data_IF_925315253356
#
_entry.id   IF_925315253356
#
_cell.length_a   1.000
_cell.length_b   1.000
_cell.length_c   1.000
_cell.angle_alpha   90.00
_cell.angle_beta   90.00
_cell.angle_gamma   90.00
#
_symmetry.space_group_name_H-M   'P 1'
#
loop_
_entity.id
_entity.type
_entity.pdbx_description
1 polymer ?
#
# COMPACT_ATOMS: atom_id res chain seq x y z
N UNK A 1 -3.63 -0.68 34.03
CA UNK A 1 -3.87 0.42 33.51
C UNK A 1 -3.52 0.86 32.39
N UNK A 2 -4.30 0.91 31.10
CA UNK A 2 -2.99 1.54 29.90
C UNK A 2 -3.20 3.26 30.28
N UNK A 3 -1.76 3.45 29.91
CA UNK A 3 -1.18 5.13 30.16
C UNK A 3 -1.70 5.60 28.57
N UNK A 4 -2.37 7.14 28.81
CA UNK A 4 -2.39 7.25 27.06
C UNK A 4 -1.23 8.26 27.11
N UNK A 5 -0.89 7.52 26.03
CA UNK A 5 0.71 9.02 25.45
C UNK A 5 0.01 9.88 24.73
N UNK A 6 0.64 11.21 25.04
CA UNK A 6 0.13 12.35 24.33
C UNK A 6 1.58 12.64 23.37
N UNK A 7 0.77 12.53 22.08
CA UNK A 7 1.24 12.42 20.70
C UNK A 7 1.71 14.23 20.30
N UNK A 8 2.40 14.46 19.30
CA UNK A 8 2.29 16.06 19.00
C UNK A 8 1.01 16.09 18.30
N UNK A 9 0.07 17.69 18.78
CA UNK A 9 -1.00 18.04 18.58
C UNK A 9 -2.14 17.44 18.99
N UNK A 10 -2.30 17.00 20.23
CA UNK A 10 -2.90 16.35 21.21
C UNK A 10 -3.74 15.26 20.39
N UNK A 11 -2.64 14.28 19.94
CA UNK A 11 -2.93 12.93 19.26
C UNK A 11 -2.82 12.12 20.68
N UNK A 12 -3.75 11.33 21.03
CA UNK A 12 -3.70 10.40 22.20
C UNK A 12 -3.85 9.18 21.92
N UNK A 13 -2.72 8.14 22.02
CA UNK A 13 -2.59 6.81 21.47
C UNK A 13 -2.65 5.68 22.92
N UNK A 14 -3.64 4.81 23.09
CA UNK A 14 -3.82 4.34 24.29
C UNK A 14 -2.75 3.18 23.79
N UNK A 15 -1.82 2.85 24.95
CA UNK A 15 -0.62 1.97 24.75
C UNK A 15 -0.96 0.66 24.93
N UNK A 16 -0.47 -0.30 24.54
CA UNK A 16 -1.06 -1.45 24.33
C UNK A 16 -2.37 -2.16 23.71
N UNK A 17 -3.36 -1.23 23.60
CA UNK A 17 -4.67 -1.12 23.15
C UNK A 17 -4.06 -1.67 21.70
N UNK A 18 -4.31 -2.86 21.30
CA UNK A 18 -4.79 -4.03 20.36
C UNK A 18 -6.02 -3.45 18.99
N UNK A 19 -5.55 -2.85 18.30
CA UNK A 19 -6.63 -1.70 17.05
C UNK A 19 -6.54 -3.25 15.90
N UNK A 20 -7.33 -4.02 15.45
CA UNK A 20 -7.54 -5.08 14.74
C UNK A 20 -7.92 -4.00 13.82
N UNK A 21 -6.76 -4.76 12.28
CA UNK A 21 -7.00 -3.98 11.11
C UNK A 21 -7.61 -5.37 9.87
N UNK A 22 -8.26 -4.67 8.89
CA UNK A 22 -8.37 -5.66 7.47
C UNK A 22 -7.18 -5.67 6.85
N UNK A 23 -6.43 -6.68 6.20
CA UNK A 23 -5.42 -6.91 5.09
C UNK A 23 -6.24 -6.64 3.82
N UNK A 24 -5.77 -6.07 2.81
CA UNK A 24 -6.33 -5.99 1.81
C UNK A 24 -4.93 -5.00 1.18
N UNK A 25 -3.52 -5.68 0.81
CA UNK A 25 -2.62 -4.96 0.13
C UNK A 25 -1.93 -3.78 0.97
N UNK A 26 -2.53 -3.65 1.87
CA UNK A 26 -2.37 -2.59 3.07
C UNK A 26 -3.48 -2.77 3.95
N UNK A 27 -3.05 -2.11 5.00
CA UNK A 27 -3.52 -1.85 6.32
C UNK A 27 -4.92 -1.23 6.49
N UNK A 28 -5.89 -1.65 6.73
CA UNK A 28 -7.38 -0.69 6.62
C UNK A 28 -8.11 -1.08 8.16
N UNK A 29 -7.82 0.62 8.83
CA UNK A 29 -8.23 -0.02 10.47
C UNK A 29 -9.60 0.86 10.45
N UNK A 30 -10.62 0.08 11.12
CA UNK A 30 -11.90 0.47 11.42
C UNK A 30 -11.73 2.15 12.06
N UNK A 31 -12.27 2.72 11.95
CA UNK A 31 -12.34 4.22 12.68
C UNK A 31 -13.87 5.09 12.42
N UNK A 32 -13.57 5.86 13.35
CA UNK A 32 -15.06 6.63 13.17
C UNK A 32 -14.05 8.24 13.25
N UNK A 33 -14.54 9.10 11.98
CA UNK A 33 -13.68 10.11 11.74
C UNK A 33 -14.94 11.41 12.30
N UNK A 34 -14.44 12.35 13.54
CA UNK A 34 -15.11 13.30 13.89
C UNK A 34 -16.05 12.86 14.66
N UNK A 35 -15.81 11.99 15.29
CA UNK A 35 -16.74 10.75 15.94
C UNK A 35 -18.09 10.60 15.52
N UNK A 36 -18.28 10.50 14.48
CA UNK A 36 -19.25 10.63 13.53
C UNK A 36 -19.40 9.51 12.37
N UNK A 37 -18.42 9.64 12.14
CA UNK A 37 -18.63 8.83 10.05
C UNK A 37 -17.56 7.49 10.08
N UNK A 38 -18.52 7.04 10.67
CA UNK A 38 -17.44 5.44 10.17
C UNK A 38 -16.73 5.36 9.01
N UNK A 39 -15.71 4.98 9.12
CA UNK A 39 -14.73 5.03 8.13
C UNK A 39 -13.70 3.92 8.12
N UNK A 40 -13.16 2.66 6.87
CA UNK A 40 -11.71 2.15 6.88
C UNK A 40 -11.10 3.18 6.39
N UNK A 41 -9.99 3.34 7.35
CA UNK A 41 -8.16 4.09 6.81
C UNK A 41 -7.10 3.42 6.50
N UNK A 42 -6.83 3.62 5.18
CA UNK A 42 -5.59 2.92 5.30
C UNK A 42 -4.84 3.43 5.88
N UNK A 43 -4.21 2.63 6.63
CA UNK A 43 -2.57 3.28 7.51
C UNK A 43 -1.34 3.29 6.64
N UNK A 44 -0.93 4.13 6.30
CA UNK A 44 0.73 4.37 5.45
C UNK A 44 1.92 4.63 6.36
N UNK A 45 2.91 4.48 6.19
CA UNK A 45 4.29 4.84 6.62
C UNK A 45 4.89 6.37 5.62
N UNK A 46 3.95 6.66 4.74
CA UNK A 46 4.60 7.38 3.50
C UNK A 46 3.85 8.98 3.46
N UNK A 47 2.91 9.19 4.40
CA UNK A 47 2.33 10.42 4.66
C UNK A 47 2.48 11.10 5.50
N UNK A 48 2.72 12.23 5.12
CA UNK A 48 3.32 13.30 5.86
C UNK A 48 2.68 13.81 6.56
N UNK A 49 2.00 13.18 7.98
CA UNK A 49 1.06 13.73 9.03
C UNK A 49 -0.15 14.05 8.44
N UNK A 50 -1.09 13.42 7.78
CA UNK A 50 -1.92 13.87 6.68
C UNK A 50 -3.23 12.94 6.75
N UNK A 51 -4.65 13.50 6.88
CA UNK A 51 -5.35 12.58 6.75
C UNK A 51 -5.88 12.94 5.34
N UNK A 52 -6.13 12.04 4.97
CA UNK A 52 -7.07 12.20 3.05
C UNK A 52 -7.96 11.31 2.97
N UNK A 53 -9.26 12.46 2.74
CA UNK A 53 -10.56 11.63 2.87
C UNK A 53 -11.39 11.16 1.56
N UNK A 54 -11.88 10.45 0.96
CA UNK A 54 -12.50 9.83 -0.50
C UNK A 54 -13.57 11.03 -0.57
N UNK A 55 -13.78 11.61 -1.97
CA UNK A 55 -14.70 12.13 -2.02
C UNK A 55 -16.17 11.61 -2.53
N UNK A 56 -16.11 10.13 -2.69
CA UNK A 56 -17.23 9.53 -2.83
C UNK A 56 -17.64 9.05 -1.74
N UNK A 57 -16.86 9.05 -0.39
CA UNK A 57 -17.09 8.59 0.77
C UNK A 57 -18.12 9.64 1.38
N UNK A 58 -17.46 10.87 1.26
CA UNK A 58 -18.45 12.26 2.16
C UNK A 58 -19.43 12.45 1.47
N UNK A 59 -20.06 12.07 0.01
CA UNK A 59 -21.10 12.09 -0.60
C UNK A 59 -22.08 11.07 -0.33
N UNK A 60 -21.57 9.41 0.72
CA UNK A 60 -22.41 8.91 0.73
C UNK A 60 -22.80 8.38 1.96
N UNK A 61 -21.70 9.63 3.07
CA UNK A 61 -22.01 10.16 4.34
C UNK A 61 -22.79 11.57 4.72
N UNK A 62 -23.51 12.00 3.25
CA UNK A 62 -23.63 13.38 3.08
C UNK A 62 -22.70 14.10 4.10
N UNK A 63 -21.83 13.81 4.32
CA UNK A 63 -20.39 15.03 4.85
C UNK A 63 -20.39 16.18 4.12
N UNK A 64 -20.54 17.33 5.01
CA UNK A 64 -20.06 18.73 3.67
C UNK A 64 -19.02 19.27 5.45
N UNK A 65 -17.31 18.91 5.04
CA UNK A 65 -16.79 19.21 6.09
C UNK A 65 -16.58 20.93 6.05
N UNK A 66 -16.39 21.49 7.11
CA UNK A 66 -16.52 23.14 7.21
C UNK A 66 -14.95 23.62 6.40
N UNK A 67 -15.29 24.91 5.90
CA UNK A 67 -14.09 25.55 5.63
C UNK A 67 -13.01 24.70 4.48
N UNK A 68 -14.01 24.05 3.57
CA UNK A 68 -13.12 23.66 2.66
C UNK A 68 -12.68 25.05 1.59
N UNK A 69 -11.24 24.88 0.94
CA UNK A 69 -10.52 25.79 0.64
C UNK A 69 -9.94 25.02 -0.94
N UNK A 70 -9.33 25.45 -1.76
CA UNK A 70 -8.71 24.93 -2.45
C UNK A 70 -6.97 24.90 -1.99
N UNK A 71 -6.38 23.84 -1.62
CA UNK A 71 -4.89 23.30 -1.63
C UNK A 71 -3.99 23.44 -2.72
N UNK A 72 -2.78 24.06 -2.61
CA UNK A 72 -1.99 24.36 -4.03
C UNK A 72 -0.57 23.45 -3.18
N UNK A 73 -0.69 21.96 -3.81
CA UNK A 73 0.64 21.44 -3.58
C UNK A 73 1.62 21.45 -4.57
N UNK A 74 2.52 22.56 -4.26
CA UNK A 74 3.92 22.30 -5.47
C UNK A 74 4.48 21.27 -5.51
N UNK A 75 4.39 20.48 -6.56
CA UNK A 75 4.69 19.22 -7.09
C UNK A 75 6.31 19.83 -8.06
N UNK A 76 7.32 18.24 -8.36
CA UNK A 76 8.50 18.72 -8.90
C UNK A 76 8.24 19.72 -10.77
N UNK A 77 7.15 19.06 -11.04
CA UNK A 77 6.21 19.42 -13.14
C UNK A 77 5.38 20.34 -12.40
N UNK A 78 4.70 20.69 -11.58
CA UNK A 78 3.02 20.86 -11.92
C UNK A 78 2.14 21.35 -10.23
N UNK A 79 1.37 22.23 -10.29
CA UNK A 79 0.99 21.83 -8.93
C UNK A 79 -0.42 21.27 -8.91
N UNK A 80 -0.68 20.21 -7.56
CA UNK A 80 -1.51 19.78 -7.71
C UNK A 80 -2.52 20.63 -6.54
N UNK A 81 -3.73 20.87 -7.51
CA UNK A 81 -4.85 21.72 -6.61
C UNK A 81 -5.77 20.73 -5.72
N UNK A 82 -5.65 20.72 -4.28
CA UNK A 82 -6.77 19.84 -3.54
C UNK A 82 -7.98 20.58 -3.04
N UNK A 83 -8.94 20.08 -2.57
CA UNK A 83 -9.68 20.61 -1.56
C UNK A 83 -8.89 20.33 -0.11
N UNK A 84 -9.58 21.03 0.94
CA UNK A 84 -8.55 20.79 1.71
C UNK A 84 -9.55 21.79 3.16
N UNK A 85 -10.48 20.63 4.19
CA UNK A 85 -10.80 21.17 5.16
C UNK A 85 -9.64 21.62 6.13
N UNK A 86 -9.55 23.42 6.08
CA UNK A 86 -8.75 24.09 7.49
C UNK A 86 -9.16 23.78 8.73
N UNK A 87 -10.03 22.71 9.16
CA UNK A 87 -10.68 22.64 10.68
C UNK A 87 -9.69 21.24 10.99
N UNK A 88 -9.98 21.18 12.57
CA UNK A 88 -9.06 20.03 13.00
C UNK A 88 -10.25 18.88 13.10
N UNK A 89 -9.76 17.77 12.47
CA UNK A 89 -10.38 16.86 12.20
C UNK A 89 -9.88 15.55 13.48
N UNK A 90 -10.87 14.68 14.20
CA UNK A 90 -9.80 13.73 14.60
C UNK A 90 -10.48 12.32 14.07
N UNK A 91 -9.80 11.59 14.54
CA UNK A 91 -10.17 9.76 13.75
C UNK A 91 -9.93 8.94 15.10
N UNK A 92 -10.94 8.07 15.42
CA UNK A 92 -10.63 7.10 16.43
C UNK A 92 -10.88 5.91 16.08
N UNK A 93 -10.40 5.41 16.84
CA UNK A 93 -10.02 4.17 16.53
C UNK A 93 -9.51 3.12 17.96
N UNK A 94 -10.71 2.24 18.06
CA UNK A 94 -11.27 2.06 19.79
C UNK A 94 -11.03 3.11 20.70
N UNK A 95 -10.09 2.91 21.69
CA UNK A 95 -9.67 3.84 22.46
C UNK A 95 -8.81 5.11 22.35
N UNK A 96 -8.25 4.74 21.14
CA UNK A 96 -7.00 5.34 20.75
C UNK A 96 -7.64 7.10 19.58
N UNK A 97 -7.47 8.50 19.73
CA UNK A 97 -7.83 9.33 19.09
C UNK A 97 -6.34 9.76 18.24
N UNK A 98 -6.49 10.44 17.22
CA UNK A 98 -5.42 10.70 16.09
C UNK A 98 -6.25 12.08 15.87
N UNK A 99 -5.27 13.47 15.97
CA UNK A 99 -5.89 14.83 15.85
C UNK A 99 -5.04 15.33 14.79
N UNK A 100 -5.69 15.78 13.33
CA UNK A 100 -5.14 16.35 12.14
C UNK A 100 -5.41 17.72 12.25
N UNK A 101 -4.99 18.89 11.85
CA UNK A 101 -5.24 20.11 11.63
C UNK A 101 -5.96 20.47 10.71
N UNK A 102 -5.99 19.69 9.33
CA UNK A 102 -6.88 19.54 8.36
C UNK A 102 -6.80 18.79 7.51
N UNK A 103 -8.13 18.19 6.96
CA UNK A 103 -8.29 17.11 6.21
C UNK A 103 -8.27 17.40 4.72
N UNK A 104 -7.29 16.72 3.80
CA UNK A 104 -7.72 16.95 2.32
C UNK A 104 -8.35 15.64 1.56
N UNK A 105 -8.86 16.55 1.17
CA UNK A 105 -10.14 15.37 -0.10
C UNK A 105 -9.98 15.25 -1.78
N UNK A 106 -9.91 13.91 -1.64
CA UNK A 106 -9.66 13.68 -3.01
C UNK A 106 -10.01 12.18 -3.22
N UNK A 107 -10.32 11.74 -4.89
CA UNK A 107 -10.79 10.40 -5.37
C UNK A 107 -9.65 9.66 -4.64
N UNK A 108 -9.63 8.85 -3.74
CA UNK A 108 -9.12 7.71 -3.61
C UNK A 108 -9.54 6.59 -4.02
N UNK A 109 -10.73 6.15 -3.89
CA UNK A 109 -11.17 5.10 -4.18
C UNK A 109 -10.93 4.57 -5.19
N UNK A 110 -10.41 5.68 -6.39
CA UNK A 110 -10.29 5.36 -8.10
C UNK A 110 -8.99 4.20 -7.80
N UNK A 111 -8.38 4.40 -6.90
CA UNK A 111 -7.11 3.66 -6.86
C UNK A 111 -7.11 2.39 -5.78
N UNK A 112 -8.07 2.45 -5.05
CA UNK A 112 -7.73 1.54 -3.50
C UNK A 112 -9.28 0.80 -3.69
N UNK A 113 -10.19 1.37 -4.23
CA UNK A 113 -11.13 0.66 -4.55
C UNK A 113 -12.36 0.99 -3.03
N UNK A 114 -13.50 0.42 -3.39
CA UNK A 114 -14.80 1.19 -2.70
C UNK A 114 -14.27 1.45 -0.95
N UNK A 115 -13.30 0.72 -0.69
CA UNK A 115 -13.51 0.12 0.97
C UNK A 115 -12.53 1.01 1.51
N UNK A 116 -11.79 1.89 0.61
CA UNK A 116 -10.92 2.82 1.28
C UNK A 116 -11.16 4.43 1.21
N UNK A 117 -11.92 4.36 2.28
CA UNK A 117 -12.54 5.80 2.62
C UNK A 117 -11.35 6.83 3.17
N UNK A 118 -10.55 6.46 3.52
CA UNK A 118 -9.30 7.59 3.63
C UNK A 118 -8.00 7.15 3.63
N UNK A 119 -7.03 7.73 4.19
CA UNK A 119 -5.63 7.53 4.52
C UNK A 119 -5.02 8.33 5.36
N UNK A 120 -4.45 7.62 6.22
CA UNK A 120 -3.61 8.11 7.14
C UNK A 120 -2.38 8.17 7.88
N UNK A 121 -1.53 9.08 8.00
CA UNK A 121 -0.52 8.95 9.10
C UNK A 121 -0.12 9.79 10.52
N UNK A 122 0.20 9.03 11.32
CA UNK A 122 0.36 10.18 12.49
C UNK A 122 1.59 10.02 12.98
N UNK A 123 2.42 11.54 13.36
CA UNK A 123 3.63 11.92 13.42
C UNK A 123 4.36 10.60 15.16
N UNK A 124 2.92 10.84 15.50
CA UNK A 124 3.12 9.67 16.80
C UNK A 124 4.17 8.65 16.91
N UNK A 125 4.27 7.59 15.49
CA UNK A 125 4.59 6.77 15.29
C UNK A 125 6.24 7.49 14.45
N UNK A 126 6.51 8.19 14.30
CA UNK A 126 8.46 8.83 14.36
C UNK A 126 8.78 8.69 15.72
N UNK A 127 7.96 8.81 16.79
CA UNK A 127 8.80 8.60 18.22
C UNK A 127 8.70 7.77 18.81
N UNK A 128 7.46 6.66 18.91
CA UNK A 128 6.95 6.27 19.74
C UNK A 128 6.77 4.57 19.43
N UNK A 129 7.28 3.61 20.23
CA UNK A 129 7.34 2.65 19.74
C UNK A 129 5.60 1.52 19.28
N UNK A 130 6.07 0.82 18.13
CA UNK A 130 4.93 0.32 17.85
C UNK A 130 4.96 -1.19 16.92
N UNK A 131 3.81 -2.20 17.28
CA UNK A 131 3.73 -3.03 16.81
C UNK A 131 2.83 -3.50 15.44
N UNK A 132 2.86 -3.85 14.42
CA UNK A 132 2.53 -4.71 13.25
C UNK A 132 2.14 -5.63 13.21
N UNK A 133 1.45 -6.58 13.67
CA UNK A 133 1.38 -7.86 14.06
C UNK A 133 0.19 -8.34 13.00
N UNK A 134 0.96 -8.92 11.59
CA UNK A 134 0.46 -9.46 10.41
C UNK A 134 -0.32 -10.75 10.31
N UNK A 135 0.18 -11.49 11.56
CA UNK A 135 -0.30 -12.92 11.52
C UNK A 135 -1.43 -12.74 12.55
N UNK A 136 -1.94 -11.89 13.65
CA UNK A 136 -3.20 -11.52 14.12
C UNK A 136 -3.70 -10.51 13.39
N UNK A 137 -3.47 -9.74 12.65
CA UNK A 137 -4.20 -8.76 11.93
C UNK A 137 -4.26 -7.79 12.76
N UNK A 138 -3.55 -7.07 13.73
CA UNK A 138 -3.86 -5.82 14.77
C UNK A 138 -2.35 -4.64 14.66
N UNK A 139 -2.69 -3.30 15.02
CA UNK A 139 -1.62 -2.56 15.12
C UNK A 139 -1.56 -2.39 16.62
N UNK A 140 -0.87 -2.27 17.30
CA UNK A 140 -0.78 -1.22 18.80
C UNK A 140 0.82 -0.65 18.85
N UNK A 141 0.13 0.63 19.79
CA UNK A 141 1.56 1.18 20.49
C UNK A 141 1.58 0.89 21.76
N UNK A 142 3.15 0.93 21.46
CA UNK A 142 3.87 0.53 23.51
C UNK A 142 4.43 1.53 23.65
N UNK A 143 4.27 1.21 25.58
CA UNK A 143 4.83 2.27 26.08
C UNK A 143 6.41 1.58 26.25
N UNK A 144 6.87 0.71 25.77
CA UNK A 144 8.36 -0.19 25.71
C UNK A 144 8.26 -1.37 25.01
N UNK A 145 9.74 -2.02 24.48
CA UNK A 145 9.39 -2.94 23.68
C UNK A 145 9.20 -3.69 25.43
N UNK A 146 8.61 -5.07 24.77
CA UNK A 146 8.27 -5.97 25.22
C UNK A 146 9.59 -7.15 25.58
N UNK A 147 10.12 -7.59 26.81
CA UNK A 147 11.45 -8.37 26.58
C UNK A 147 11.08 -9.90 26.18
N UNK A 148 10.15 -10.00 25.84
CA UNK A 148 9.61 -11.68 24.39
C UNK A 148 9.72 -10.91 23.08
N UNK A 149 9.81 -9.77 22.91
CA UNK A 149 10.21 -9.17 21.59
C UNK A 149 11.40 -9.44 21.34
N UNK A 150 12.43 -8.55 22.34
CA UNK A 150 13.70 -8.39 22.44
C UNK A 150 14.42 -9.61 22.42
N UNK A 151 13.77 -11.10 22.93
CA UNK A 151 14.65 -12.34 23.21
C UNK A 151 14.26 -13.42 22.06
N UNK A 152 13.01 -12.75 21.37
CA UNK A 152 12.21 -13.82 19.88
C UNK A 152 12.45 -13.21 18.60
N UNK A 153 12.39 -12.07 18.60
CA UNK A 153 12.30 -11.44 17.32
C UNK A 153 14.20 -11.36 17.07
N UNK A 154 14.67 -11.17 15.60
CA UNK A 154 15.45 -10.80 14.79
C UNK A 154 15.57 -8.84 15.13
N UNK A 155 16.61 -8.21 15.16
CA UNK A 155 16.79 -6.96 15.33
C UNK A 155 17.46 -6.74 14.14
N UNK A 156 16.95 -5.79 13.16
CA UNK A 156 17.65 -4.74 12.48
C UNK A 156 18.18 -3.23 12.67
N UNK A 157 19.25 -2.40 12.51
CA UNK A 157 19.51 -0.76 12.46
C UNK A 157 18.02 -0.02 11.81
N UNK A 158 17.18 0.94 12.52
CA UNK A 158 16.64 1.13 11.87
C UNK A 158 17.16 2.85 11.58
N UNK A 159 16.93 3.05 10.37
CA UNK A 159 16.91 4.48 9.92
C UNK A 159 15.92 5.22 9.86
N UNK A 160 15.44 6.77 10.56
CA UNK A 160 14.44 7.20 10.83
C UNK A 160 14.40 8.34 10.17
N UNK A 161 14.03 9.16 8.94
CA UNK A 161 14.02 10.24 8.34
C UNK A 161 12.81 10.82 8.62
N UNK A 162 12.57 11.73 9.17
CA UNK A 162 10.61 12.18 9.00
C UNK A 162 9.58 11.41 9.35
N UNK A 163 8.88 11.27 8.80
CA UNK A 163 8.10 9.68 8.70
C UNK A 163 8.28 8.78 7.78
N UNK A 164 9.33 8.57 7.30
CA UNK A 164 10.28 7.24 6.72
C UNK A 164 10.97 6.60 7.86
N UNK A 165 10.70 5.02 8.14
CA UNK A 165 10.82 4.30 8.13
C UNK A 165 12.14 3.02 6.97
N UNK A 166 13.18 3.22 6.98
CA UNK A 166 14.25 2.93 6.50
C UNK A 166 15.32 1.52 7.18
N UNK A 167 15.69 1.10 6.31
CA UNK A 167 16.99 -0.02 6.96
C UNK A 167 18.23 -0.55 5.66
N UNK A 168 19.24 -1.42 5.85
CA UNK A 168 19.65 -1.56 5.12
C UNK A 168 19.77 -3.16 4.51
N UNK A 169 19.55 -2.90 2.99
CA UNK A 169 19.31 -4.40 2.32
C UNK A 169 19.80 -4.34 1.12
N UNK A 170 19.71 -5.23 0.27
CA UNK A 170 20.96 -5.36 -0.60
C UNK A 170 19.73 -6.50 -1.82
N UNK A 171 19.89 -6.16 -3.02
CA UNK A 171 19.04 -6.68 -4.26
C UNK A 171 20.62 -7.29 -5.27
N UNK A 172 20.02 -8.73 -5.36
CA UNK A 172 21.61 -8.97 -6.49
C UNK A 172 20.99 -9.49 -7.70
N UNK A 173 20.84 -8.89 -8.34
CA UNK A 173 20.30 -8.84 -10.09
C UNK A 173 21.70 -9.02 -11.23
N UNK A 174 21.47 -10.06 -11.94
CA UNK A 174 22.47 -10.84 -13.06
C UNK A 174 24.00 -10.17 -12.08
N UNK A 175 24.17 -10.58 -11.11
CA UNK A 175 25.84 -10.54 -10.41
C UNK A 175 25.91 -9.20 -9.66
N UNK A 176 24.88 -8.09 -10.48
CA UNK A 176 25.26 -7.01 -9.47
C UNK A 176 24.80 -6.61 -8.38
N UNK A 177 25.42 -5.94 -7.44
CA UNK A 177 24.60 -5.82 -5.67
C UNK A 177 24.28 -4.10 -5.94
N UNK A 178 22.72 -4.50 -5.68
CA UNK A 178 22.07 -3.25 -5.31
C UNK A 178 21.49 -2.93 -4.16
N UNK A 179 22.66 -2.40 -2.83
CA UNK A 179 22.61 -2.29 -1.90
C UNK A 179 22.88 -0.73 -1.08
N UNK A 180 22.01 -0.43 0.00
CA UNK A 180 21.76 0.92 0.18
C UNK A 180 20.44 0.60 1.58
N UNK A 181 20.34 1.99 2.05
CA UNK A 181 18.89 2.18 2.85
C UNK A 181 17.43 1.82 1.55
N UNK A 182 17.11 0.96 2.29
CA UNK A 182 15.47 0.79 1.88
C UNK A 182 14.39 1.21 2.34
N UNK A 183 13.14 1.86 2.18
CA UNK A 183 12.37 2.51 2.97
C UNK A 183 11.07 1.70 3.25
N UNK A 184 11.04 1.34 4.22
CA UNK A 184 9.65 0.14 4.52
C UNK A 184 8.34 1.15 3.96
N UNK A 185 7.55 0.67 2.99
CA UNK A 185 6.27 0.93 2.83
C UNK A 185 5.34 -0.35 3.23
N UNK A 186 4.28 0.14 4.30
CA UNK A 186 3.12 -0.98 4.86
C UNK A 186 1.97 -0.54 3.44
N UNK A 187 1.90 0.50 2.97
CA UNK A 187 0.96 0.27 2.03
C UNK A 187 1.48 0.01 0.59
N UNK A 188 0.74 -0.39 -0.13
CA UNK A 188 1.43 -1.08 -1.93
C UNK A 188 1.77 -2.23 -2.20
N UNK A 189 1.21 -2.86 -2.96
CA UNK A 189 1.93 -4.57 -3.28
C UNK A 189 2.70 -4.76 -4.02
N UNK A 190 3.74 -3.82 -4.03
CA UNK A 190 5.34 -4.33 -4.50
C UNK A 190 5.75 -5.14 -3.47
N UNK A 191 6.73 -5.74 -4.23
CA UNK A 191 7.76 -6.47 -3.44
C UNK A 191 8.77 -5.50 -2.98
N UNK A 192 9.35 -5.22 -4.32
CA UNK A 192 10.81 -4.12 -4.41
C UNK A 192 10.27 -3.36 -5.33
N UNK A 193 10.49 -2.06 -5.03
CA UNK A 193 10.96 -1.49 -6.15
C UNK A 193 12.16 -0.03 -6.09
N UNK A 194 13.02 -0.39 -6.73
CA UNK A 194 14.48 0.53 -6.62
C UNK A 194 14.16 1.69 -7.31
N UNK A 195 14.68 3.02 -6.72
CA UNK A 195 14.21 3.86 -7.16
C UNK A 195 15.20 5.08 -8.49
N UNK A 196 14.79 5.67 -9.05
CA UNK A 196 14.43 5.64 -10.50
C UNK A 196 16.81 6.21 -10.29
N UNK A 197 17.27 6.97 -9.42
CA UNK A 197 18.47 7.48 -8.86
C UNK A 197 18.97 6.11 -9.23
N UNK A 198 18.76 5.43 -8.63
CA UNK A 198 19.48 3.79 -8.10
C UNK A 198 19.49 3.13 -9.63
N UNK A 199 18.18 2.90 -10.29
CA UNK A 199 18.03 2.54 -11.80
C UNK A 199 19.53 2.85 -12.37
N UNK A 200 19.17 4.33 -12.98
CA UNK A 200 19.91 4.79 -13.54
C UNK A 200 21.86 4.54 -13.03
N UNK A 201 21.75 4.52 -11.99
CA UNK A 201 23.30 4.82 -11.61
C UNK A 201 23.99 2.48 -12.21
N UNK A 202 22.81 2.38 -11.54
CA UNK A 202 23.14 0.93 -12.16
C UNK A 202 22.92 0.16 -13.35
N UNK A 203 22.61 1.24 -14.18
CA UNK A 203 22.06 0.83 -15.62
C UNK A 203 20.86 -0.41 -15.77
N UNK A 204 19.85 -0.56 -14.78
CA UNK A 204 19.09 -1.67 -14.79
C UNK A 204 18.04 -1.48 -16.15
N UNK A 205 17.97 -0.30 -16.70
CA UNK A 205 16.95 -0.59 -17.93
C UNK A 205 17.91 -1.30 -18.92
N UNK A 206 19.10 -1.54 -19.19
CA UNK A 206 20.10 -2.70 -19.67
C UNK A 206 19.86 -4.00 -19.13
N UNK A 207 18.80 -4.55 -18.48
CA UNK A 207 18.60 -5.32 -17.62
C UNK A 207 18.67 -6.58 -18.70
N UNK A 208 19.28 -7.46 -19.31
CA UNK A 208 19.22 -8.34 -19.93
C UNK A 208 18.25 -10.05 -19.53
N UNK A 209 18.05 -9.98 -17.89
CA UNK A 209 17.70 -11.28 -17.40
C UNK A 209 16.04 -11.28 -17.57
N UNK A 210 15.82 -12.52 -16.87
CA UNK A 210 13.84 -12.66 -17.46
C UNK A 210 13.31 -11.05 -16.51
N UNK A 211 12.15 -10.51 -17.17
CA UNK A 211 11.50 -9.83 -17.25
C UNK A 211 9.56 -9.67 -17.36
N UNK A 212 8.95 -8.96 -16.58
CA UNK A 212 7.89 -9.09 -16.87
C UNK A 212 7.36 -7.41 -16.55
N UNK A 213 6.44 -7.22 -18.05
CA UNK A 213 5.64 -5.87 -18.39
C UNK A 213 4.37 -5.51 -17.87
N UNK A 214 4.67 -5.07 -16.88
CA UNK A 214 2.81 -4.46 -16.47
C UNK A 214 2.59 -3.23 -17.07
N UNK A 215 1.71 -3.26 -17.79
CA UNK A 215 0.82 -2.12 -17.63
C UNK A 215 -0.20 -1.63 -16.81
N UNK A 216 -0.05 -0.45 -16.16
CA UNK A 216 -0.62 -0.28 -14.98
C UNK A 216 -1.32 1.19 -15.17
N UNK A 217 -2.27 1.29 -14.49
CA UNK A 217 -3.02 3.09 -14.39
C UNK A 217 -2.72 3.22 -12.58
N UNK A 218 -1.64 4.23 -12.25
CA UNK A 218 -1.36 4.55 -11.04
C UNK A 218 -2.15 5.96 -11.20
N UNK A 219 -2.74 6.57 -9.60
CA UNK A 219 -3.55 7.70 -9.71
C UNK A 219 -2.69 7.87 -8.03
N UNK A 220 -1.56 9.27 -8.28
CA UNK A 220 -1.17 9.99 -7.55
C UNK A 220 -2.69 10.88 -7.19
N UNK A 221 -3.02 11.59 -5.84
CA UNK A 221 -3.79 11.85 -5.48
C UNK A 221 -3.95 13.18 -6.14
N UNK A 222 -4.91 13.25 -7.21
CA UNK A 222 -5.74 14.19 -8.06
C UNK A 222 -4.81 13.94 -9.22
N UNK A 223 -4.56 12.65 -9.64
CA UNK A 223 -4.01 12.33 -11.38
C UNK A 223 -3.78 11.39 -11.43
N UNK A 224 -4.02 10.64 -12.84
CA UNK A 224 -4.13 9.51 -13.05
C UNK A 224 -3.56 9.02 -14.06
N UNK A 225 -2.16 8.34 -14.14
CA UNK A 225 -0.93 7.97 -15.24
C UNK A 225 -1.78 7.04 -15.48
N UNK A 226 -1.02 6.43 -16.89
CA UNK A 226 -0.99 4.81 -17.49
C UNK A 226 0.84 4.99 -17.73
N UNK A 227 0.80 4.04 -17.00
CA UNK A 227 2.64 3.24 -16.94
C UNK A 227 2.98 1.88 -17.53
N UNK A 228 3.97 2.04 -18.10
CA UNK A 228 4.92 0.29 -17.88
C UNK A 228 5.26 0.22 -16.85
N UNK A 229 5.00 -0.66 -16.08
CA UNK A 229 6.00 -1.37 -14.85
C UNK A 229 6.98 -2.33 -15.84
N UNK A 230 8.34 -2.14 -15.88
CA UNK A 230 9.22 -3.26 -15.49
C UNK A 230 9.86 -4.03 -14.70
N UNK A 231 9.37 -5.37 -14.43
CA UNK A 231 9.98 -6.21 -13.19
C UNK A 231 10.59 -6.78 -13.26
N UNK A 232 11.84 -7.33 -12.94
CA UNK A 232 13.13 -8.22 -12.48
C UNK A 232 12.90 -9.27 -11.54
N UNK A 233 13.44 -9.93 -11.71
CA UNK A 233 13.72 -11.47 -11.05
C UNK A 233 15.10 -11.56 -9.68
N UNK A 234 14.96 -11.08 -8.98
CA UNK A 234 16.37 -11.01 -8.15
C UNK A 234 16.97 -12.11 -7.81
N UNK A 235 18.25 -12.48 -8.34
CA UNK A 235 18.78 -13.71 -7.91
C UNK A 235 18.48 -13.90 -6.03
N UNK A 236 18.76 -12.90 -5.46
CA UNK A 236 18.69 -13.06 -4.33
C UNK A 236 17.96 -11.43 -3.38
N UNK A 237 17.54 -11.68 -2.13
CA UNK A 237 17.43 -10.42 -1.38
C UNK A 237 17.80 -10.69 -0.17
N UNK A 238 18.45 -9.44 0.64
CA UNK A 238 18.86 -9.56 1.86
C UNK A 238 18.19 -8.58 2.71
N UNK A 239 17.56 -8.54 3.56
CA UNK A 239 17.12 -7.65 4.68
C UNK A 239 18.46 -7.52 6.40
N UNK A 240 18.99 -6.65 5.41
CA UNK A 240 20.16 -6.97 6.51
C UNK A 240 20.86 -7.63 6.03
N UNK A 241 20.77 -9.46 7.09
CA UNK A 241 21.68 -10.16 7.23
C UNK A 241 21.20 -11.85 6.86
N UNK A 242 19.82 -11.52 6.54
CA UNK A 242 18.92 -12.66 6.27
C UNK A 242 18.62 -12.54 4.83
N UNK A 243 18.99 -13.32 4.35
CA UNK A 243 18.44 -14.12 2.25
C UNK A 243 17.40 -14.44 2.74
N UNK A 244 16.17 -13.75 1.88
CA UNK A 244 14.55 -14.11 1.75
C UNK A 244 14.44 -14.69 0.68
N UNK A 245 15.65 -14.87 -0.40
CA UNK A 245 15.78 -15.33 -1.36
C UNK A 245 15.40 -14.85 -3.01
N UNK A 246 14.53 -15.34 -3.97
CA UNK A 246 14.01 -14.54 -5.22
C UNK A 246 13.33 -13.53 -5.04
N UNK A 247 12.87 -12.53 -5.46
CA UNK A 247 12.18 -11.42 -5.01
C UNK A 247 11.83 -10.79 -6.71
N UNK A 248 10.66 -10.50 -6.58
CA UNK A 248 10.10 -9.50 -8.39
C UNK A 248 10.41 -8.29 -7.72
N UNK A 249 10.98 -7.48 -8.66
CA UNK A 249 11.87 -5.96 -8.09
C UNK A 249 11.98 -5.31 -9.21
N UNK A 250 10.70 -4.15 -8.80
CA UNK A 250 10.20 -3.02 -9.86
C UNK A 250 11.64 -2.12 -9.65
N UNK A 251 12.23 -2.29 -11.39
CA UNK A 251 12.94 -1.71 -12.21
C UNK A 251 12.91 -0.16 -13.10
N UNK A 252 11.34 -0.12 -13.05
CA UNK A 252 10.92 0.71 -13.53
C UNK A 252 11.89 2.45 -13.54
N UNK A 253 11.66 2.97 -14.71
CA UNK A 253 12.01 4.65 -14.45
C UNK A 253 10.35 4.92 -14.33
N UNK A 254 9.70 5.51 -13.35
CA UNK A 254 8.57 5.62 -13.07
C UNK A 254 8.65 7.15 -13.56
N UNK A 255 7.10 7.09 -13.96
CA UNK A 255 6.79 9.10 -15.13
C UNK A 255 7.17 9.74 -13.99
N UNK A 256 6.53 9.48 -12.82
CA UNK A 256 6.24 10.84 -11.87
C UNK A 256 6.28 9.84 -10.23
N UNK A 257 7.22 10.47 -9.77
CA UNK A 257 7.36 9.93 -8.34
C UNK A 257 6.54 11.78 -7.78
N UNK A 258 5.38 11.50 -6.64
CA UNK A 258 5.25 12.50 -5.65
C UNK A 258 6.06 12.84 -4.78
N UNK A 259 7.28 11.93 -4.02
CA UNK A 259 7.98 12.32 -3.24
C UNK A 259 9.33 12.72 -3.70
N UNK A 260 9.89 13.77 -2.86
CA UNK A 260 11.02 14.83 -3.04
C UNK A 260 12.21 13.75 -3.21
N UNK A 261 13.42 13.82 -3.71
CA UNK A 261 14.63 13.08 -3.71
C UNK A 261 15.18 12.75 -2.62
N UNK A 262 14.55 11.32 -1.91
CA UNK A 262 15.25 10.55 -1.04
C UNK A 262 16.15 9.74 -1.56
N UNK A 263 17.52 10.01 -0.70
CA UNK A 263 18.83 9.44 -0.96
C UNK A 263 18.92 8.02 -0.25
N UNK A 264 17.39 7.06 -1.11
CA UNK A 264 17.65 5.74 -0.75
C UNK A 264 17.55 4.82 -1.77
N UNK A 265 17.65 3.81 -1.68
CA UNK A 265 18.43 2.85 -2.79
C UNK A 265 16.69 2.51 -3.62
N UNK A 266 15.91 2.34 -2.61
CA UNK A 266 14.55 1.45 -2.83
C UNK A 266 13.40 1.58 -1.88
N UNK A 267 12.95 0.95 -2.00
CA UNK A 267 11.35 0.50 -1.32
C UNK A 267 11.10 -0.89 -1.19
N UNK A 268 11.12 -1.54 0.35
CA UNK A 268 10.34 -2.66 0.51
C UNK A 268 9.21 -2.43 0.71
N UNK A 269 8.12 -3.54 -0.11
CA UNK A 269 6.79 -2.91 -0.41
C UNK A 269 6.16 -3.97 0.44
N UNK A 270 4.75 -3.88 1.36
CA UNK A 270 4.09 -5.05 1.64
C UNK A 270 3.86 -6.24 1.47
N UNK A 271 4.46 -6.31 0.11
CA UNK A 271 4.17 -7.47 -0.71
C UNK A 271 5.26 -8.84 0.26
N UNK A 272 6.07 -8.10 0.64
CA UNK A 272 7.17 -9.07 1.97
C UNK A 272 6.74 -8.38 3.18
N UNK A 273 6.67 -7.26 3.69
CA UNK A 273 6.25 -7.06 5.25
C UNK A 273 5.42 -7.42 5.90
N UNK A 274 3.77 -7.86 4.79
CA UNK A 274 3.12 -8.56 5.13
C UNK A 274 3.96 -10.36 5.58
N UNK A 275 4.59 -10.80 5.76
CA UNK A 275 5.15 -11.87 5.85
C UNK A 275 5.87 -12.20 7.40
N UNK A 276 6.09 -10.80 8.48
CA UNK A 276 6.46 -10.87 8.97
C UNK A 276 5.64 -10.05 10.28
N UNK A 277 5.93 -10.34 11.73
CA UNK A 277 5.14 -9.52 12.40
C UNK A 277 6.54 -8.23 13.16
N UNK A 278 6.19 -7.04 13.08
CA UNK A 278 7.51 -5.66 13.22
C UNK A 278 7.03 -5.04 14.08
N UNK A 279 7.78 -4.82 14.68
CA UNK A 279 8.19 -3.74 16.17
C UNK A 279 9.19 -2.91 15.47
N UNK A 280 8.86 -1.57 15.77
CA UNK A 280 8.98 -0.43 15.33
C UNK A 280 9.82 0.35 16.72
N UNK A 281 11.02 0.70 17.09
CA UNK A 281 11.45 1.17 18.12
C UNK A 281 12.22 2.54 17.60
N UNK A 282 11.84 3.50 17.16
CA UNK A 282 12.07 4.70 16.50
C UNK A 282 13.43 5.62 17.32
N UNK A 283 12.90 5.66 18.64
CA UNK A 283 13.49 6.22 19.75
C UNK A 283 14.97 5.86 19.89
N UNK A 284 14.98 4.14 19.37
CA UNK A 284 16.15 3.68 19.57
C UNK A 284 16.66 2.94 18.10
N UNK A 285 15.96 3.72 17.29
CA UNK A 285 17.04 3.15 16.08
C UNK A 285 16.72 1.96 15.67
N UNK A 286 15.40 0.74 16.21
CA UNK A 286 15.26 -0.57 16.24
C UNK A 286 14.12 -0.65 15.24
N UNK A 287 14.57 -1.59 14.60
CA UNK A 287 12.96 -2.98 13.83
C UNK A 287 13.63 -4.26 14.41
N UNK A 288 12.57 -4.55 15.00
CA UNK A 288 12.40 -6.07 15.37
C UNK A 288 11.51 -6.98 14.46
N UNK A 289 12.09 -7.61 14.60
CA UNK A 289 10.89 -8.71 12.92
C UNK A 289 11.16 -10.25 13.10
N UNK A 290 9.91 -10.80 12.96
CA UNK A 290 9.67 -12.48 13.00
C UNK A 290 8.83 -12.92 11.75
N UNK A 291 9.43 -13.77 11.27
CA UNK A 291 8.78 -14.03 10.28
C UNK A 291 7.53 -14.84 10.77
N UNK A 292 6.87 -14.76 10.38
CA UNK A 292 5.29 -16.45 10.54
C UNK A 292 5.21 -16.96 9.09
N UNK A 293 5.61 -16.50 8.12
CA UNK A 293 5.06 -16.79 6.86
C UNK A 293 6.46 -17.16 6.07
N UNK A 294 6.63 -17.84 4.89
CA UNK A 294 7.76 -17.84 4.63
C UNK A 294 7.36 -16.85 3.05
N UNK A 295 8.03 -16.11 2.50
CA UNK A 295 7.99 -15.46 1.73
C UNK A 295 8.15 -16.71 0.10
N UNK A 296 7.04 -16.12 -0.38
CA UNK A 296 7.25 -17.35 -1.88
C UNK A 296 7.22 -16.54 -3.40
N UNK A 297 8.40 -16.50 -4.07
CA UNK A 297 8.66 -15.55 -4.81
C UNK A 297 7.90 -16.33 -5.87
N UNK A 298 7.03 -17.66 -6.34
CA UNK A 298 6.39 -18.12 -6.80
C UNK A 298 4.85 -17.77 -6.69
N UNK A 299 5.02 -16.50 -6.97
CA UNK A 299 2.94 -15.66 -7.14
C UNK A 299 2.15 -16.43 -8.41
N UNK A 300 1.24 -16.83 -8.51
CA UNK A 300 0.61 -17.02 -9.36
C UNK A 300 -0.18 -15.81 -9.72
N UNK A 301 -0.37 -15.50 -10.89
CA UNK A 301 -1.97 -14.34 -11.27
C UNK A 301 -2.54 -14.86 -12.17
N UNK A 302 -3.70 -14.44 -12.44
CA UNK A 302 -4.39 -13.99 -14.07
C UNK A 302 -3.93 -13.28 -14.86
N UNK A 303 -2.77 -12.30 -14.62
CA UNK A 303 -2.34 -11.43 -15.56
C UNK A 303 -2.79 -10.23 -15.33
N UNK A 304 -3.93 -9.64 -14.56
CA UNK A 304 -4.48 -8.46 -14.24
C UNK A 304 -4.63 -7.95 -12.80
N UNK A 305 -5.18 -7.29 -12.66
CA UNK A 305 -6.02 -6.42 -11.43
C UNK A 305 -7.02 -5.54 -11.52
N UNK A 306 -7.70 -5.38 -10.47
CA UNK A 306 -8.87 -4.63 -10.69
C UNK A 306 -8.93 -3.49 -9.30
N UNK A 307 -10.22 -2.65 -9.45
CA UNK A 307 -10.51 -2.03 -8.18
C UNK A 307 -11.88 -1.56 -8.38
N UNK A 308 -12.76 -2.05 -7.09
CA UNK A 308 -13.87 -2.13 -7.00
C UNK A 308 -14.56 -0.67 -7.11
N UNK A 309 -15.40 -0.69 -8.15
CA UNK A 309 -16.28 0.85 -8.13
C UNK A 309 -17.11 0.60 -7.82
N UNK A 310 -17.95 -0.47 -7.34
CA UNK A 310 -19.63 -1.01 -7.72
C UNK A 310 -20.44 0.39 -6.26
N UNK A 311 -19.78 1.22 -5.93
CA UNK A 311 -20.09 2.08 -4.78
C UNK A 311 -20.52 3.14 -5.87
N UNK A 312 -20.05 3.63 -6.93
CA UNK A 312 -21.02 3.99 -7.98
C UNK A 312 -21.18 3.75 -8.89
N UNK A 313 -21.96 2.37 -9.19
CA UNK A 313 -22.45 1.52 -9.99
C UNK A 313 -21.56 1.02 -11.32
N UNK A 314 -20.06 1.41 -11.06
CA UNK A 314 -19.07 1.36 -12.07
C UNK A 314 -18.97 -0.46 -12.45
N UNK A 315 -19.15 -1.49 -11.16
CA UNK A 315 -18.85 -2.22 -11.33
C UNK A 315 -16.91 -2.58 -10.64
N UNK A 316 -16.12 -4.09 -11.37
CA UNK A 316 -15.13 -3.96 -10.95
C UNK A 316 -14.25 -3.24 -12.27
N UNK A 317 -13.09 -2.72 -12.44
CA UNK A 317 -12.65 -1.83 -13.45
C UNK A 317 -10.96 -2.41 -13.21
N UNK A 318 -10.65 -3.04 -14.51
CA UNK A 318 -9.85 -3.33 -14.63
C UNK A 318 -8.70 -2.35 -14.61
N UNK A 319 -7.29 -2.61 -13.58
CA UNK A 319 -6.29 -1.11 -13.18
C UNK A 319 -4.79 -1.82 -13.96
N UNK A 320 -4.62 -3.34 -13.92
CA UNK A 320 -2.98 -2.72 -14.33
C UNK A 320 -3.28 -4.83 -15.16
N UNK A 321 -2.54 -4.92 -16.32
CA UNK A 321 -2.17 -5.99 -16.87
C UNK A 321 -0.93 -6.70 -17.41
N UNK A 322 -0.75 -7.46 -17.17
CA UNK A 322 0.89 -8.15 -17.59
C UNK A 322 0.34 -8.02 -19.30
N UNK A 323 1.27 -7.20 -19.80
CA UNK A 323 1.59 -7.42 -21.16
C UNK A 323 1.59 -8.42 -22.20
N UNK A 324 1.93 -9.62 -21.59
CA UNK A 324 2.27 -11.13 -21.88
C UNK A 324 1.36 -12.28 -21.26
N UNK A 325 0.31 -11.22 -20.70
CA UNK A 325 0.18 -12.69 -19.23
C UNK A 325 -1.40 -13.08 -20.16
N UNK A 326 -2.29 -13.91 -19.41
CA UNK A 326 -3.03 -14.69 -19.94
C UNK A 326 -4.29 -14.28 -20.01
N UNK A 327 -4.71 -12.78 -19.17
CA UNK A 327 -5.98 -11.79 -19.18
C UNK A 327 -5.18 -10.82 -20.70
N UNK A 328 -3.95 -10.46 -20.80
CA UNK A 328 -3.90 -9.94 -22.10
C UNK A 328 -4.06 -10.51 -23.73
N UNK A 329 -3.99 -12.05 -23.58
CA UNK A 329 -4.02 -12.84 -25.12
C UNK A 329 -5.49 -13.10 -24.64
N UNK A 330 -6.17 -12.75 -23.09
CA UNK A 330 -7.90 -13.26 -23.48
C UNK A 330 -8.52 -11.86 -23.66
N UNK A 331 -7.82 -10.97 -24.48
CA UNK A 331 -8.10 -9.61 -24.85
C UNK A 331 -8.64 -8.82 -23.83
N UNK A 332 -8.42 -8.97 -22.89
CA UNK A 332 -8.84 -8.12 -21.72
C UNK A 332 -7.98 -6.41 -21.93
N UNK A 333 -8.57 -5.72 -21.34
CA UNK A 333 -7.77 -4.24 -21.66
C UNK A 333 -7.78 -3.58 -20.35
N UNK A 334 -7.23 -2.08 -20.00
CA UNK A 334 -7.04 -1.35 -19.11
C UNK A 334 -8.84 -0.89 -19.05
N UNK A 335 -9.08 -0.42 -18.06
CA UNK A 335 -10.87 0.32 -18.07
C UNK A 335 -11.74 -0.79 -18.53
N UNK A 336 -11.38 -2.27 -19.02
CA UNK A 336 -12.71 -2.91 -19.34
C UNK A 336 -12.98 -2.94 -17.48
N UNK A 337 -15.02 -2.86 -17.29
CA UNK A 337 -15.92 -3.64 -16.42
C UNK A 337 -15.91 -4.82 -16.27
N UNK A 338 -15.88 -5.37 -15.00
CA UNK A 338 -15.94 -6.66 -14.80
C UNK A 338 -17.55 -6.79 -13.77
N UNK A 339 -18.76 -7.21 -14.74
CA UNK A 339 -20.05 -7.04 -14.22
C UNK A 339 -20.22 -8.54 -13.15
N UNK A 340 -19.85 -9.72 -13.74
CA UNK A 340 -19.39 -10.60 -13.10
C UNK A 340 -18.15 -11.89 -12.65
N UNK A 341 -18.16 -12.07 -11.45
CA UNK A 341 -17.00 -13.29 -11.62
C UNK A 341 -17.60 -14.54 -11.11
N UNK A 342 -17.30 -15.76 -11.91
CA UNK A 342 -17.60 -16.78 -11.52
C UNK A 342 -19.26 -17.06 -11.33
N UNK A 343 -19.98 -16.40 -12.48
CA UNK A 343 -21.58 -16.08 -12.37
C UNK A 343 -21.90 -15.29 -11.67
N UNK A 344 -21.34 -15.16 -10.26
CA UNK A 344 -21.76 -14.15 -9.43
C UNK A 344 -21.92 -12.42 -9.57
N UNK A 345 -22.49 -11.65 -9.66
CA UNK A 345 -22.62 -10.32 -9.80
C UNK A 345 -21.20 -9.55 -9.11
N UNK A 346 -20.68 -9.01 -9.34
CA UNK A 346 -19.76 -8.22 -8.22
C UNK A 346 -20.28 -7.43 -7.15
N UNK A 347 -21.26 -6.52 -7.21
CA UNK A 347 -22.19 -6.15 -6.15
C UNK A 347 -22.30 -6.60 -5.28
N UNK A 348 -22.48 -7.48 -5.59
CA UNK A 348 -23.04 -8.84 -4.39
C UNK A 348 -22.19 -9.52 -3.78
N UNK A 349 -20.90 -9.26 -4.12
CA UNK A 349 -19.02 -9.74 -3.00
C UNK A 349 -19.54 -8.44 -2.18
N UNK A 350 -18.99 -9.66 -0.71
CA UNK A 350 -18.22 -8.77 0.31
C UNK A 350 -17.27 -8.86 -0.04
N UNK A 351 -16.67 -8.05 0.80
CA UNK A 351 -15.15 -7.54 1.02
C UNK A 351 -14.16 -8.73 1.47
N UNK A 352 -14.44 -9.46 2.46
CA UNK A 352 -13.60 -11.03 2.79
C UNK A 352 -13.90 -12.07 1.27
N UNK A 353 -15.33 -11.73 0.31
CA UNK A 353 -15.37 -13.23 -0.68
C UNK A 353 -14.62 -11.99 -1.54
N UNK A 354 -14.64 -10.85 -1.93
CA UNK A 354 -13.22 -10.33 -2.69
C UNK A 354 -11.71 -10.40 -2.67
N UNK A 355 -11.31 -10.55 -1.46
CA UNK A 355 -10.02 -10.62 -0.88
C UNK A 355 -9.80 -12.02 -1.08
N UNK A 356 -10.86 -13.26 -0.67
CA UNK A 356 -10.54 -14.39 -0.75
C UNK A 356 -10.57 -15.13 -2.41
N UNK A 357 -10.65 -14.36 -3.49
CA UNK A 357 -10.45 -14.74 -4.51
C UNK A 357 -8.67 -15.01 -5.09
N UNK A 358 -8.63 -15.89 -5.14
CA UNK A 358 -6.91 -16.55 -4.95
C UNK A 358 -6.92 -17.04 -7.11
N UNK A 359 -5.74 -16.70 -6.99
CA UNK A 359 -4.96 -17.00 -8.65
C UNK A 359 -4.70 -18.54 -8.62
N UNK A 360 -5.27 -19.14 -7.88
CA UNK A 360 -4.95 -20.67 -7.81
C UNK A 360 -5.78 -21.52 -9.08
N UNK A 361 -7.03 -21.13 -8.69
CA UNK A 361 -8.15 -21.37 -9.80
C UNK A 361 -8.04 -21.03 -11.43
N UNK A 362 -8.49 -20.94 -12.14
CA UNK A 362 -9.00 -19.96 -13.13
C UNK A 362 -10.30 -19.22 -12.71
N UNK A 363 -10.45 -18.30 -13.21
CA UNK A 363 -11.11 -17.04 -13.45
C UNK A 363 -12.55 -17.03 -14.46
N UNK A 364 -13.43 -17.35 -14.16
CA UNK A 364 -14.40 -16.63 -15.10
C UNK A 364 -14.94 -15.47 -15.35
N UNK A 365 -15.09 -14.61 -16.24
CA UNK A 365 -15.62 -12.94 -16.04
C UNK A 365 -16.62 -12.71 -17.10
N UNK A 366 -17.73 -11.90 -16.95
CA UNK A 366 -18.35 -11.38 -17.67
C UNK A 366 -17.87 -9.51 -17.70
N UNK A 367 -17.78 -9.38 -19.15
CA UNK A 367 -17.02 -7.71 -19.10
C UNK A 367 -17.74 -7.20 -19.74
N UNK A 368 -18.04 -6.17 -19.79
CA UNK A 368 -18.21 -4.89 -20.18
C UNK A 368 -17.27 -4.15 -20.90
N UNK A 369 -17.19 -3.79 -22.16
CA UNK A 369 -16.20 -3.24 -22.90
C UNK A 369 -16.55 -2.01 -23.80
N UNK A 370 -16.01 -1.64 -24.68
CA UNK A 370 -16.26 -0.72 -25.47
C UNK A 370 -16.67 -1.49 -26.85
N UNK A 371 -16.77 -2.56 -26.80
CA UNK A 371 -17.09 -3.67 -27.86
C UNK A 371 -18.68 -4.74 -27.16
N UNK A 372 -19.57 -3.96 -26.20
CA UNK A 372 -20.44 -4.61 -25.81
C UNK A 372 -20.08 -5.78 -24.71
N UNK A 373 -20.82 -6.83 -24.35
CA UNK A 373 -20.67 -7.62 -22.82
C UNK A 373 -19.99 -8.87 -23.79
N UNK A 374 -19.36 -9.17 -22.77
CA UNK A 374 -18.61 -10.64 -23.25
C UNK A 374 -18.09 -11.22 -21.73
N UNK A 375 -17.92 -13.04 -22.16
CA UNK A 375 -17.55 -13.82 -21.13
C UNK A 375 -16.47 -14.73 -21.32
N UNK A 376 -15.22 -14.65 -20.56
CA UNK A 376 -14.20 -14.89 -20.75
C UNK A 376 -13.87 -15.52 -19.53
N UNK A 377 -12.96 -16.68 -19.54
CA UNK A 377 -12.11 -17.79 -18.45
C UNK A 377 -10.92 -17.44 -18.87
N UNK A 378 -10.26 -17.03 -17.75
CA UNK A 378 -8.69 -16.81 -17.59
C UNK A 378 -8.24 -18.30 -17.04
N UNK A 379 -6.72 -18.20 -17.22
CA UNK A 379 -6.13 -19.49 -16.88
C UNK A 379 -5.22 -18.67 -16.24
N UNK A 380 -4.65 -19.31 -15.00
CA UNK A 380 -3.45 -18.99 -13.52
C UNK A 380 -2.05 -18.55 -14.49
N UNK A 381 -1.52 -17.78 -14.19
CA UNK A 381 0.20 -17.89 -14.75
C UNK A 381 0.82 -17.64 -13.50
N UNK A 382 2.06 -18.39 -13.67
CA UNK A 382 3.72 -17.48 -12.72
C UNK A 382 3.61 -15.87 -13.04
N UNK A 383 4.11 -15.58 -12.36
CA UNK A 383 4.40 -13.93 -12.42
C UNK A 383 6.14 -14.35 -13.00
N UNK A 384 6.57 -14.83 -12.38
CA UNK A 384 8.06 -15.54 -13.41
C UNK A 384 8.14 -16.90 -13.71
#
# INVERSE_FOLDING_TARGET
>A
MASAQKGPFDSMWESNDSIPFVWDGGIYLPATIDNKYPAHILFTTNANRQLVVDTTYLKEQCWQPPKIEKANIKREKDTLRLKTSYTKHNVKFGNTTANFPYMLISDIRNVLGKHADGIMWDTFFEYSPFEVNFQQKFLRTLTAIPDSVKRNYRCLPLTVRGSNFMIEAYVWLNNKRIGGLYELCLEGGDDIMITKETVRKHNLMAYEGKTQQLLAQYTNIGDTTTTTTTFALADSVYLGLQNIGRVAVNISLPAVHAFPRMRNAGYIGAGILHNYNLVFDPAHNKLYYRPYKAYTPERRTWGFSWVNRTDIGKGWIVRSIYKCGAAAKAGIRLGDTIIKVNGKKVENYSWDEERALSPKLPITLVLKTGKGVRKVTIETMPVF
#
